data_IF_232853017975
#
_entry.id   IF_232853017975
#
_cell.length_a   1.000
_cell.length_b   1.000
_cell.length_c   1.000
_cell.angle_alpha   90.00
_cell.angle_beta   90.00
_cell.angle_gamma   90.00
#
_symmetry.space_group_name_H-M   'P 1'
#
loop_
_entity.id
_entity.type
_entity.pdbx_description
1 polymer ?
#
# COMPACT_ATOMS: atom_id res chain seq x y z
N UNK A 1 42.41 -50.73 -16.40
CA UNK A 1 43.20 -51.34 -15.09
C UNK A 1 42.84 -50.73 -14.41
N UNK A 2 41.78 -51.80 -13.40
CA UNK A 2 42.08 -52.66 -12.22
C UNK A 2 42.32 -51.87 -11.31
N UNK A 3 41.99 -51.63 -9.58
CA UNK A 3 42.56 -52.22 -8.60
C UNK A 3 41.24 -51.67 -7.83
N UNK A 4 40.37 -52.24 -7.68
CA UNK A 4 39.92 -53.06 -6.22
C UNK A 4 40.78 -53.49 -5.06
N UNK A 5 39.90 -52.50 -4.16
CA UNK A 5 40.69 -52.95 -2.70
C UNK A 5 39.21 -52.05 -1.85
N UNK A 6 38.70 -52.79 -1.11
CA UNK A 6 38.47 -53.69 0.36
C UNK A 6 37.97 -53.35 0.83
N UNK A 7 36.37 -54.02 1.51
CA UNK A 7 35.91 -54.28 2.97
C UNK A 7 36.65 -54.23 4.58
N UNK A 8 36.04 -53.59 5.08
CA UNK A 8 35.87 -53.64 6.39
C UNK A 8 35.14 -53.26 7.43
N UNK A 9 34.40 -54.55 7.06
CA UNK A 9 33.15 -54.57 8.44
C UNK A 9 33.45 -54.25 9.28
N UNK A 10 32.96 -53.81 10.59
CA UNK A 10 33.59 -53.44 12.32
C UNK A 10 31.83 -53.35 12.47
N UNK A 11 31.32 -54.00 12.76
CA UNK A 11 30.11 -55.01 14.15
C UNK A 11 30.33 -53.90 15.08
N UNK A 12 29.12 -53.10 15.56
CA UNK A 12 28.85 -52.68 16.67
C UNK A 12 27.42 -52.95 16.61
N UNK A 13 27.09 -53.50 18.03
CA UNK A 13 25.79 -53.49 18.54
C UNK A 13 25.08 -52.72 18.83
N UNK A 14 23.87 -52.61 18.69
CA UNK A 14 22.61 -52.06 18.55
C UNK A 14 22.10 -52.07 20.23
N UNK A 15 22.69 -51.28 21.36
CA UNK A 15 21.81 -51.22 22.48
C UNK A 15 20.63 -50.16 22.54
N UNK A 16 19.71 -50.46 22.23
CA UNK A 16 18.20 -49.89 22.23
C UNK A 16 17.77 -49.94 23.54
N UNK A 17 17.96 -48.25 23.88
CA UNK A 17 17.38 -47.39 24.44
C UNK A 17 16.15 -46.79 24.26
N UNK A 18 15.02 -46.86 24.13
CA UNK A 18 13.85 -46.45 23.96
C UNK A 18 14.12 -45.17 24.73
N UNK A 19 14.81 -43.90 24.60
CA UNK A 19 13.84 -42.89 25.74
C UNK A 19 12.77 -41.83 24.47
N UNK A 20 11.63 -42.02 25.17
CA UNK A 20 10.15 -41.47 24.67
C UNK A 20 10.92 -40.04 25.04
N UNK A 21 11.37 -39.26 24.31
CA UNK A 21 11.55 -38.01 24.36
C UNK A 21 10.12 -37.28 24.16
N UNK A 22 9.24 -37.20 24.88
CA UNK A 22 8.08 -36.12 25.52
C UNK A 22 8.68 -34.64 25.12
N UNK A 23 8.08 -34.34 24.23
CA UNK A 23 8.18 -32.59 24.25
C UNK A 23 7.75 -31.90 25.41
N UNK A 24 8.47 -31.58 26.55
CA UNK A 24 8.53 -30.62 27.30
C UNK A 24 8.46 -29.55 26.71
N UNK A 25 7.09 -29.50 26.89
CA UNK A 25 6.26 -28.07 26.98
C UNK A 25 6.53 -27.45 27.92
N UNK A 26 7.67 -26.12 27.91
CA UNK A 26 7.92 -26.08 29.34
C UNK A 26 6.78 -25.17 29.73
N UNK A 27 6.42 -25.63 30.92
CA UNK A 27 5.18 -25.34 31.52
C UNK A 27 5.90 -23.62 32.23
N UNK A 28 6.24 -23.14 31.78
CA UNK A 28 6.46 -21.78 32.21
C UNK A 28 5.66 -21.31 33.30
N UNK A 29 5.74 -21.56 34.62
CA UNK A 29 5.20 -21.40 36.01
C UNK A 29 3.91 -20.04 35.41
N UNK A 30 2.97 -20.71 35.37
CA UNK A 30 1.66 -20.02 35.67
C UNK A 30 2.00 -20.13 37.57
N UNK A 31 2.51 -18.50 37.73
CA UNK A 31 2.30 -18.27 39.42
C UNK A 31 1.09 -18.57 40.02
N UNK A 32 0.94 -19.66 40.64
CA UNK A 32 -0.66 -20.07 40.87
C UNK A 32 -0.91 -19.46 42.32
N UNK A 33 -0.54 -18.36 42.35
CA UNK A 33 -0.36 -17.80 43.67
C UNK A 33 -2.05 -16.99 43.51
N UNK A 34 -2.67 -17.51 44.29
CA UNK A 34 -4.44 -17.53 44.79
C UNK A 34 -4.12 -16.62 45.91
N UNK A 35 -4.79 -15.42 46.41
CA UNK A 35 -4.36 -14.89 47.35
C UNK A 35 -6.02 -15.49 48.10
N UNK A 36 -6.09 -15.81 49.02
CA UNK A 36 -7.36 -16.02 49.99
C UNK A 36 -7.70 -15.09 51.36
N UNK A 37 -8.81 -14.08 50.92
CA UNK A 37 -9.19 -13.25 52.13
C UNK A 37 -10.07 -13.88 52.55
N UNK A 38 -10.31 -13.03 54.47
CA UNK A 38 -11.61 -13.72 55.13
C UNK A 38 -12.89 -12.58 54.77
N UNK A 39 -13.99 -12.66 55.14
CA UNK A 39 -14.83 -11.29 55.19
C UNK A 39 -14.37 -10.22 55.52
N UNK A 40 -14.00 -10.52 56.45
CA UNK A 40 -13.31 -9.19 57.41
C UNK A 40 -12.56 -8.46 56.68
N UNK A 41 -11.67 -8.97 55.68
CA UNK A 41 -10.50 -9.10 55.28
C UNK A 41 -11.03 -7.89 54.42
N UNK A 42 -12.40 -8.62 53.25
CA UNK A 42 -12.84 -7.68 52.30
C UNK A 42 -13.34 -7.13 51.91
N UNK A 43 -14.30 -6.83 53.76
CA UNK A 43 -15.16 -5.72 53.91
C UNK A 43 -13.99 -4.58 54.32
N UNK A 44 -13.07 -4.38 55.13
CA UNK A 44 -12.03 -3.54 55.45
C UNK A 44 -11.16 -3.24 53.91
N UNK A 45 -10.77 -3.70 53.03
CA UNK A 45 -10.11 -3.34 52.11
C UNK A 45 -11.27 -2.76 50.73
N UNK A 46 -12.64 -2.93 51.16
CA UNK A 46 -13.77 -2.38 50.66
C UNK A 46 -14.04 -2.97 49.33
N UNK A 47 -13.38 -4.12 49.05
CA UNK A 47 -13.63 -4.91 48.31
C UNK A 47 -14.91 -5.50 47.61
N UNK A 48 -15.52 -4.90 46.17
CA UNK A 48 -16.72 -5.18 45.70
C UNK A 48 -16.63 -5.81 44.68
N UNK A 49 -17.56 -6.95 44.53
CA UNK A 49 -17.94 -8.07 43.39
C UNK A 49 -19.08 -7.65 42.76
N UNK A 50 -18.95 -7.67 41.36
CA UNK A 50 -19.97 -7.14 40.31
C UNK A 50 -19.46 -7.92 38.86
N UNK A 51 -20.35 -7.67 37.98
CA UNK A 51 -20.77 -8.62 36.73
C UNK A 51 -20.45 -7.31 35.93
N UNK A 52 -19.64 -7.43 34.46
CA UNK A 52 -19.16 -6.54 33.80
C UNK A 52 -20.43 -6.04 33.12
N UNK A 53 -20.24 -5.01 32.68
CA UNK A 53 -21.19 -3.66 32.27
C UNK A 53 -21.22 -3.89 30.56
N UNK A 54 -22.59 -4.19 30.05
CA UNK A 54 -22.55 -4.04 28.30
C UNK A 54 -22.47 -2.16 27.89
N UNK A 55 -21.81 -1.43 27.95
CA UNK A 55 -21.69 -0.05 27.20
C UNK A 55 -21.60 -0.03 26.17
N UNK A 56 -21.97 1.11 25.49
CA UNK A 56 -21.54 2.13 24.53
C UNK A 56 -20.68 2.32 24.43
N UNK A 57 -19.39 2.29 23.89
CA UNK A 57 -18.14 2.76 23.84
C UNK A 57 -17.44 2.40 22.79
N UNK A 58 -16.33 4.24 22.83
CA UNK A 58 -16.15 4.73 21.34
C UNK A 58 -14.81 3.29 21.33
N UNK A 59 -14.64 2.62 20.14
CA UNK A 59 -13.42 1.88 20.40
C UNK A 59 -12.43 3.25 19.15
N UNK A 60 -10.90 2.86 19.30
CA UNK A 60 -9.99 3.52 18.83
C UNK A 60 -9.17 2.71 18.25
N UNK A 61 -8.92 2.49 16.82
CA UNK A 61 -7.80 1.70 16.58
C UNK A 61 -6.67 3.01 16.24
N UNK A 62 -5.43 2.10 17.13
CA UNK A 62 -4.39 2.56 16.60
C UNK A 62 -3.58 2.31 15.57
N UNK A 63 -3.21 2.69 14.86
CA UNK A 63 -2.42 2.10 13.51
C UNK A 63 -1.63 3.10 12.94
N UNK A 64 -0.65 2.51 12.14
CA UNK A 64 0.62 3.37 11.57
C UNK A 64 0.06 3.53 9.61
N UNK A 65 0.54 4.83 9.07
CA UNK A 65 0.80 4.72 7.58
C UNK A 65 1.62 5.75 7.26
N UNK A 66 1.22 5.66 5.62
CA UNK A 66 1.75 6.79 4.64
C UNK A 66 0.81 7.31 3.89
N UNK A 67 1.35 8.86 3.20
CA UNK A 67 0.62 9.37 2.46
C UNK A 67 1.26 8.81 1.13
N UNK A 68 0.55 8.19 -0.08
CA UNK A 68 1.02 7.71 -1.10
C UNK A 68 0.02 8.35 -2.07
N UNK A 69 0.39 8.68 -3.35
CA UNK A 69 -0.57 8.90 -4.71
C UNK A 69 -0.88 7.68 -5.47
N UNK A 70 -2.23 7.49 -6.07
CA UNK A 70 -2.43 6.09 -6.36
C UNK A 70 -1.69 6.12 -7.93
N UNK A 71 -1.72 5.04 -8.34
CA UNK A 71 -0.64 4.64 -9.35
C UNK A 71 -1.27 5.69 -10.58
N UNK A 72 -2.87 5.84 -10.68
CA UNK A 72 -3.56 6.81 -11.86
C UNK A 72 -2.75 8.06 -11.93
N UNK A 73 -2.42 8.60 -10.53
CA UNK A 73 -2.32 9.85 -10.59
C UNK A 73 -0.73 10.16 -10.34
N UNK A 74 -0.20 9.17 -10.81
CA UNK A 74 1.61 9.15 -10.94
C UNK A 74 1.72 8.50 -12.76
N UNK A 75 2.87 9.16 -13.47
CA UNK A 75 3.33 8.49 -14.22
C UNK A 75 4.72 8.83 -14.47
N UNK A 76 5.25 8.04 -14.95
CA UNK A 76 7.00 7.86 -15.52
C UNK A 76 6.83 8.60 -16.41
N UNK A 77 7.59 9.29 -17.25
CA UNK A 77 7.98 9.97 -18.04
C UNK A 77 9.36 9.50 -18.64
N UNK A 78 9.02 8.88 -19.82
CA UNK A 78 10.40 8.28 -20.82
C UNK A 78 10.32 8.68 -22.29
N UNK A 79 11.46 8.39 -22.74
CA UNK A 79 11.66 8.86 -24.07
C UNK A 79 10.60 7.67 -24.75
N UNK A 80 9.43 8.13 -25.73
CA UNK A 80 9.90 7.30 -26.68
C UNK A 80 10.19 6.44 -27.67
N UNK A 81 11.22 7.41 -28.15
CA UNK A 81 12.13 7.37 -28.80
C UNK A 81 13.32 7.47 -28.16
N UNK A 82 15.08 6.73 -28.43
CA UNK A 82 16.03 7.31 -28.22
C UNK A 82 16.17 8.69 -28.46
N UNK A 83 17.76 9.61 -28.08
CA UNK A 83 17.46 10.63 -28.17
C UNK A 83 18.48 10.94 -27.51
N UNK A 84 19.52 12.29 -28.15
CA UNK A 84 20.18 12.97 -27.31
C UNK A 84 19.77 14.16 -26.22
N UNK A 85 19.25 14.22 -24.80
CA UNK A 85 18.79 15.46 -24.66
C UNK A 85 19.54 16.88 -24.98
N UNK A 86 19.09 17.65 -25.57
CA UNK A 86 19.15 18.87 -25.82
C UNK A 86 18.84 19.80 -24.73
N UNK A 87 18.28 20.17 -24.08
CA UNK A 87 17.75 20.92 -23.26
C UNK A 87 16.75 20.44 -21.73
N UNK A 88 17.15 20.67 -20.68
CA UNK A 88 15.95 20.37 -19.81
C UNK A 88 15.60 21.78 -18.81
N UNK A 89 14.29 21.71 -18.67
CA UNK A 89 13.71 23.06 -18.74
C UNK A 89 12.35 22.68 -17.28
N UNK A 90 13.22 21.83 -16.75
CA UNK A 90 12.48 21.52 -15.26
C UNK A 90 13.17 21.25 -14.15
N UNK A 91 12.82 21.02 -13.02
CA UNK A 91 13.38 21.09 -11.91
C UNK A 91 12.96 19.80 -11.02
N UNK A 92 13.58 19.28 -10.03
CA UNK A 92 13.15 18.08 -9.20
C UNK A 92 12.09 18.96 -8.10
N UNK A 93 11.04 18.86 -8.07
CA UNK A 93 9.94 19.46 -6.92
C UNK A 93 9.32 20.68 -7.62
N UNK A 94 9.44 20.59 -9.15
CA UNK A 94 8.56 22.03 -9.94
C UNK A 94 7.69 21.78 -9.88
N UNK A 95 6.72 22.68 -10.30
CA UNK A 95 4.89 22.81 -10.57
C UNK A 95 5.23 22.67 -12.07
N UNK A 96 4.66 21.82 -13.00
CA UNK A 96 4.48 21.77 -14.68
C UNK A 96 2.83 21.45 -14.44
N UNK A 97 2.52 22.30 -15.93
CA UNK A 97 1.22 22.43 -16.26
C UNK A 97 1.02 21.19 -17.40
N UNK A 98 -0.06 20.59 -17.90
CA UNK A 98 -0.17 19.82 -18.91
C UNK A 98 -0.01 20.30 -20.24
N UNK A 99 0.64 19.86 -21.02
CA UNK A 99 1.47 20.22 -22.28
C UNK A 99 2.65 21.34 -22.20
N UNK A 100 3.00 21.45 -20.92
CA UNK A 100 4.33 22.13 -20.70
C UNK A 100 5.64 21.85 -20.94
N UNK A 101 6.39 21.89 -21.95
CA UNK A 101 7.74 20.94 -22.64
C UNK A 101 8.57 20.76 -21.35
N UNK A 102 8.92 19.70 -20.87
CA UNK A 102 9.56 19.04 -19.98
C UNK A 102 11.06 19.26 -20.19
N UNK A 103 11.21 18.87 -21.46
CA UNK A 103 12.95 18.48 -21.82
C UNK A 103 12.53 18.39 -23.40
N UNK A 104 13.79 18.65 -24.26
CA UNK A 104 13.80 18.42 -25.66
C UNK A 104 14.86 17.56 -25.89
N UNK A 105 15.03 16.19 -26.64
CA UNK A 105 15.29 15.39 -27.17
C UNK A 105 15.59 15.53 -28.84
N UNK A 106 16.97 14.97 -29.21
CA UNK A 106 17.22 15.36 -30.62
C UNK A 106 17.88 13.95 -30.88
N UNK A 107 17.57 13.40 -32.14
CA UNK A 107 17.97 12.20 -32.95
C UNK A 107 18.11 12.02 -34.57
N UNK A 108 19.39 11.91 -34.99
CA UNK A 108 19.01 11.86 -36.79
C UNK A 108 17.87 10.55 -36.92
N UNK A 109 17.34 10.02 -36.41
CA UNK A 109 16.58 8.93 -36.81
C UNK A 109 15.16 9.41 -36.93
N UNK A 110 14.72 10.23 -36.38
CA UNK A 110 13.95 11.22 -36.13
C UNK A 110 13.64 12.30 -37.56
N UNK A 111 14.68 12.18 -37.76
CA UNK A 111 14.93 13.58 -39.61
C UNK A 111 14.58 12.36 -40.17
N UNK A 112 15.20 11.20 -39.95
CA UNK A 112 15.58 10.37 -40.89
C UNK A 112 13.63 9.88 -41.29
N UNK A 113 13.13 9.86 -40.47
CA UNK A 113 11.41 9.48 -40.38
C UNK A 113 10.45 10.63 -41.21
N UNK A 114 11.12 11.87 -41.02
CA UNK A 114 10.24 12.68 -41.27
C UNK A 114 10.88 13.21 -43.41
N UNK A 115 12.08 12.85 -43.58
CA UNK A 115 12.51 12.99 -44.96
C UNK A 115 11.62 11.86 -45.53
N UNK A 116 11.32 10.19 -45.02
CA UNK A 116 10.53 9.58 -45.69
C UNK A 116 9.45 9.74 -45.84
N UNK A 117 8.32 10.60 -44.85
CA UNK A 117 7.19 10.97 -44.83
C UNK A 117 7.10 11.88 -45.89
N UNK A 118 7.54 12.57 -45.83
CA UNK A 118 7.77 13.75 -46.70
C UNK A 118 7.74 13.51 -48.76
N UNK A 119 8.74 12.43 -48.92
CA UNK A 119 9.25 11.58 -50.09
C UNK A 119 7.69 11.01 -50.26
N UNK A 120 7.06 10.16 -49.61
CA UNK A 120 5.93 9.00 -49.68
C UNK A 120 4.65 10.01 -49.90
N UNK A 121 4.58 11.18 -49.32
CA UNK A 121 3.43 12.09 -49.33
C UNK A 121 3.27 12.60 -50.69
N UNK A 122 4.57 12.92 -51.27
CA UNK A 122 4.98 13.74 -52.23
C UNK A 122 5.18 13.06 -53.90
N UNK A 123 5.21 11.69 -53.12
CA UNK A 123 5.43 10.45 -54.44
C UNK A 123 3.43 9.84 -54.47
N UNK A 124 2.46 10.31 -53.84
CA UNK A 124 1.59 9.88 -53.91
C UNK A 124 0.51 10.47 -54.74
N UNK A 125 0.88 11.90 -54.89
CA UNK A 125 0.01 12.55 -55.83
C UNK A 125 0.20 12.03 -57.14
N UNK A 126 1.46 11.99 -57.88
CA UNK A 126 1.89 11.11 -59.36
C UNK A 126 1.17 9.55 -58.63
N UNK A 127 1.55 8.95 -58.22
CA UNK A 127 0.61 7.46 -57.92
C UNK A 127 -0.55 7.51 -57.84
N UNK A 128 -1.32 8.96 -57.58
CA UNK A 128 -2.76 9.12 -57.40
C UNK A 128 -3.04 8.96 -59.10
N UNK A 129 -2.45 10.06 -59.61
CA UNK A 129 -2.96 10.49 -61.01
C UNK A 129 -2.63 9.62 -62.25
N UNK A 130 -1.89 8.49 -61.88
CA UNK A 130 -1.36 7.56 -62.43
C UNK A 130 -2.76 6.26 -62.56
N UNK A 131 -2.97 6.18 -61.48
CA UNK A 131 -3.97 5.17 -61.01
C UNK A 131 -5.60 5.80 -62.02
N UNK A 132 -5.35 7.03 -61.27
CA UNK A 132 -7.21 7.80 -62.49
C UNK A 132 -6.57 7.52 -63.79
N UNK A 133 -5.41 7.61 -64.27
CA UNK A 133 -5.47 7.39 -65.56
C UNK A 133 -5.64 5.89 -66.09
N UNK A 134 -4.99 5.15 -65.11
CA UNK A 134 -5.05 3.93 -66.07
C UNK A 134 -6.29 3.32 -65.69
N UNK A 135 -7.55 4.09 -64.59
CA UNK A 135 -8.52 4.03 -64.64
C UNK A 135 -9.74 4.20 -65.59
N UNK A 136 -8.90 5.05 -66.16
CA UNK A 136 -9.94 5.80 -67.07
C UNK A 136 -9.61 4.96 -68.33
N UNK A 137 -8.29 4.73 -68.87
CA UNK A 137 -8.16 4.12 -70.09
C UNK A 137 -8.43 2.12 -70.16
N UNK A 138 -8.89 1.71 -68.68
CA UNK A 138 -9.83 0.34 -68.74
C UNK A 138 -11.10 0.47 -68.75
N UNK A 139 -11.43 1.82 -68.57
CA UNK A 139 -12.88 2.13 -68.45
C UNK A 139 -13.54 2.15 -69.94
N UNK A 140 -12.43 2.89 -71.28
CA UNK A 140 -12.23 2.90 -72.28
C UNK A 140 -12.26 2.01 -73.61
N UNK A 141 -11.84 0.99 -72.35
CA UNK A 141 -11.73 -0.53 -73.17
C UNK A 141 -10.29 -0.38 -73.79
N UNK A 142 -9.43 0.94 -73.27
CA UNK A 142 -8.06 0.91 -74.27
C UNK A 142 -6.85 1.05 -73.74
N UNK A 143 -6.99 0.17 -72.39
CA UNK A 143 -6.06 0.18 -71.37
C UNK A 143 -5.79 -1.49 -71.06
N UNK A 144 -4.75 -2.12 -70.05
CA UNK A 144 -4.75 -3.02 -69.88
C UNK A 144 -4.95 -3.34 -68.36
N UNK A 145 -5.47 -4.22 -68.36
CA UNK A 145 -6.07 -4.62 -66.48
C UNK A 145 -4.82 -5.18 -66.00
N UNK A 146 -3.78 -5.32 -66.36
CA UNK A 146 -2.76 -5.50 -65.91
C UNK A 146 -1.81 -4.27 -65.34
N UNK A 147 -1.70 -3.53 -66.32
CA UNK A 147 -1.48 -1.99 -65.76
C UNK A 147 -2.10 -1.40 -64.82
N UNK A 148 -3.50 -0.83 -64.76
CA UNK A 148 -3.97 -1.11 -63.82
C UNK A 148 -4.16 -1.82 -62.71
N UNK A 149 -4.31 -2.96 -62.52
CA UNK A 149 -4.00 -3.59 -61.15
C UNK A 149 -2.41 -3.16 -60.72
N UNK A 150 -1.41 -3.29 -61.39
CA UNK A 150 0.21 -2.49 -61.12
C UNK A 150 -0.31 -1.09 -60.09
N UNK A 151 -0.87 -0.04 -60.75
CA UNK A 151 -0.73 1.10 -60.46
C UNK A 151 -1.76 1.05 -59.00
N UNK A 152 -2.82 0.39 -59.35
CA UNK A 152 -3.67 0.28 -58.06
C UNK A 152 -2.97 -0.46 -56.57
N UNK A 153 -1.64 -1.46 -57.06
CA UNK A 153 -1.06 -1.99 -56.23
C UNK A 153 0.00 -0.89 -55.45
N UNK A 154 0.69 -0.45 -56.34
CA UNK A 154 1.50 0.50 -56.02
C UNK A 154 0.85 1.95 -55.42
N UNK A 155 0.20 2.72 -55.29
CA UNK A 155 -0.72 3.42 -54.95
C UNK A 155 -1.20 2.86 -53.42
N UNK A 156 -2.00 1.76 -52.95
CA UNK A 156 -1.98 1.50 -51.81
C UNK A 156 -0.52 0.67 -51.29
N UNK A 157 0.81 0.56 -52.18
CA UNK A 157 1.61 0.43 -50.99
C UNK A 157 2.16 2.02 -50.23
N UNK A 158 2.25 2.72 -51.44
CA UNK A 158 2.85 3.83 -51.07
C UNK A 158 1.94 4.71 -49.56
N UNK A 159 0.24 4.66 -49.82
CA UNK A 159 -0.24 4.81 -48.85
C UNK A 159 -0.47 4.28 -47.61
N UNK A 160 -0.37 3.33 -47.39
CA UNK A 160 0.07 2.26 -46.34
C UNK A 160 1.31 2.45 -45.49
N UNK A 161 2.39 2.82 -46.08
CA UNK A 161 3.66 3.57 -46.04
C UNK A 161 3.48 4.87 -45.17
N UNK A 162 3.23 6.17 -45.92
CA UNK A 162 2.42 6.89 -45.56
C UNK A 162 1.82 7.26 -44.22
N UNK A 163 0.73 6.35 -44.16
CA UNK A 163 -0.26 6.24 -42.79
C UNK A 163 0.64 5.95 -42.20
N UNK A 164 1.44 4.74 -41.90
CA UNK A 164 2.25 4.02 -40.85
C UNK A 164 3.59 5.02 -40.49
N UNK A 165 4.23 5.61 -41.43
CA UNK A 165 4.84 6.96 -41.29
C UNK A 165 4.39 8.05 -40.30
N UNK A 166 2.91 8.23 -40.97
CA UNK A 166 2.33 9.60 -40.03
C UNK A 166 2.03 8.92 -38.30
N UNK A 167 1.37 7.88 -38.32
CA UNK A 167 1.74 7.38 -37.08
C UNK A 167 2.71 7.08 -36.00
N UNK A 168 4.02 6.86 -36.35
CA UNK A 168 4.82 7.05 -36.11
C UNK A 168 5.27 8.56 -35.67
N UNK A 169 5.57 9.54 -36.68
CA UNK A 169 5.79 11.00 -36.16
C UNK A 169 4.58 11.37 -35.53
N UNK A 170 3.49 11.23 -35.14
CA UNK A 170 2.42 11.24 -34.02
C UNK A 170 3.01 10.92 -33.04
N UNK A 171 3.43 9.71 -32.44
CA UNK A 171 3.55 9.10 -31.62
C UNK A 171 4.66 9.87 -31.36
N UNK A 172 5.72 10.30 -31.99
CA UNK A 172 7.03 11.04 -31.65
C UNK A 172 6.33 12.24 -30.91
N UNK A 173 5.42 12.70 -30.92
CA UNK A 173 4.57 14.30 -31.03
C UNK A 173 5.40 15.38 -31.88
N UNK A 174 5.90 14.63 -33.15
CA UNK A 174 5.98 15.85 -34.52
C UNK A 174 4.49 16.56 -35.02
N UNK A 175 4.89 17.86 -35.30
CA UNK A 175 3.80 18.52 -35.82
C UNK A 175 3.85 18.01 -37.31
N UNK A 176 2.23 17.52 -37.95
CA UNK A 176 2.62 17.06 -39.33
C UNK A 176 2.59 18.60 -40.48
N UNK A 177 1.65 19.36 -39.36
CA UNK A 177 0.75 20.48 -39.89
C UNK A 177 2.81 21.41 -40.05
N UNK A 178 3.45 21.33 -39.55
CA UNK A 178 5.06 21.96 -39.98
C UNK A 178 5.47 21.56 -40.90
N UNK A 179 5.65 20.17 -40.85
CA UNK A 179 6.12 18.89 -41.52
C UNK A 179 5.64 19.19 -43.04
N UNK A 180 4.30 19.42 -43.63
CA UNK A 180 3.53 19.50 -44.45
C UNK A 180 4.07 20.80 -45.25
N UNK A 181 4.03 21.83 -44.27
CA UNK A 181 5.19 23.09 -44.77
C UNK A 181 6.15 22.85 -45.11
N UNK A 182 7.00 21.67 -45.54
CA UNK A 182 8.48 21.65 -45.63
C UNK A 182 9.67 21.94 -44.80
N UNK A 183 8.91 22.35 -43.30
CA UNK A 183 10.02 22.38 -41.85
C UNK A 183 9.90 20.90 -41.50
N UNK A 184 11.38 20.54 -41.31
CA UNK A 184 11.66 19.21 -40.32
C UNK A 184 12.33 19.92 -39.32
N UNK A 185 11.92 19.09 -38.29
CA UNK A 185 11.84 19.43 -36.73
C UNK A 185 13.31 18.71 -36.15
N UNK A 186 14.32 19.35 -35.85
CA UNK A 186 15.64 18.88 -35.35
C UNK A 186 15.45 17.83 -33.94
N UNK A 187 14.62 19.18 -32.91
CA UNK A 187 14.32 19.10 -31.78
C UNK A 187 12.83 18.19 -31.51
N UNK A 188 12.33 17.42 -30.52
CA UNK A 188 11.23 16.97 -30.23
C UNK A 188 11.28 17.02 -28.67
N UNK A 189 10.22 18.11 -28.79
CA UNK A 189 9.60 18.75 -27.12
C UNK A 189 8.91 17.16 -26.38
N UNK A 190 9.67 16.59 -25.22
CA UNK A 190 8.68 15.75 -24.44
C UNK A 190 7.68 16.86 -23.23
N UNK A 191 6.63 16.04 -23.35
CA UNK A 191 5.78 17.49 -22.89
C UNK A 191 5.08 17.00 -21.69
N UNK A 192 4.31 17.54 -20.50
CA UNK A 192 3.69 16.81 -19.29
C UNK A 192 2.41 16.54 -19.80
N UNK A 193 1.87 15.26 -19.61
CA UNK A 193 0.32 14.93 -19.91
C UNK A 193 -0.33 15.36 -19.54
N UNK A 194 0.08 15.53 -17.66
CA UNK A 194 -1.41 16.31 -17.13
C UNK A 194 -0.09 17.26 -15.86
N UNK A 195 -0.74 18.24 -15.48
CA UNK A 195 -0.08 19.18 -14.91
C UNK A 195 0.05 18.29 -12.83
N UNK A 196 1.19 18.42 -12.51
CA UNK A 196 1.61 18.05 -11.32
C UNK A 196 3.53 18.36 -11.05
N UNK A 197 3.89 17.56 -9.74
CA UNK A 197 5.00 17.82 -9.36
C UNK A 197 6.17 17.15 -10.02
N UNK A 198 7.14 17.31 -10.18
CA UNK A 198 8.38 16.77 -11.21
C UNK A 198 9.11 16.07 -10.17
N UNK A 199 9.27 15.00 -9.78
CA UNK A 199 10.04 14.16 -9.15
C UNK A 199 10.88 12.97 -9.73
N UNK A 200 12.08 12.47 -9.08
CA UNK A 200 12.83 11.54 -9.76
C UNK A 200 13.82 12.14 -10.66
N UNK A 201 13.86 13.15 -11.02
CA UNK A 201 14.81 13.97 -12.65
C UNK A 201 15.61 13.39 -12.89
N UNK A 202 16.04 11.88 -13.43
CA UNK A 202 17.01 11.65 -13.55
C UNK A 202 17.72 11.61 -15.13
N UNK A 203 17.78 13.12 -15.86
CA UNK A 203 18.32 12.84 -16.97
C UNK A 203 19.56 14.28 -16.81
N UNK A 204 20.21 14.24 -17.88
CA UNK A 204 21.45 15.39 -17.94
C UNK A 204 21.78 15.60 -19.28
N UNK A 205 21.91 17.12 -19.40
CA UNK A 205 21.77 17.70 -20.89
C UNK A 205 23.38 17.20 -21.80
N UNK A 206 22.81 16.35 -22.59
CA UNK A 206 24.11 15.97 -23.52
C UNK A 206 23.74 14.23 -23.68
N UNK A 207 23.51 13.76 -22.34
CA UNK A 207 23.67 12.22 -22.31
C UNK A 207 22.74 11.90 -22.53
N UNK A 208 22.15 10.51 -23.53
CA UNK A 208 21.38 9.73 -24.21
C UNK A 208 20.58 9.28 -23.73
N UNK A 209 19.32 9.35 -24.28
CA UNK A 209 17.71 8.70 -23.24
C UNK A 209 17.65 7.65 -24.11
N UNK A 210 17.42 6.13 -23.47
CA UNK A 210 16.98 5.23 -24.19
C UNK A 210 15.42 5.06 -23.87
N UNK A 211 14.52 4.66 -24.82
CA UNK A 211 13.05 4.13 -25.09
C UNK A 211 12.55 3.80 -23.73
N UNK A 212 13.50 2.91 -22.83
CA UNK A 212 13.40 2.31 -21.94
C UNK A 212 13.55 3.27 -20.30
N UNK A 213 14.01 4.04 -20.78
CA UNK A 213 14.50 4.77 -19.03
C UNK A 213 13.85 5.47 -18.58
N UNK A 214 13.61 5.39 -17.28
CA UNK A 214 12.54 6.69 -16.52
C UNK A 214 13.29 7.35 -16.78
N UNK A 215 13.11 8.67 -16.79
CA UNK A 215 13.50 10.06 -17.37
C UNK A 215 13.39 10.99 -15.75
N UNK A 216 12.07 11.02 -15.48
CA UNK A 216 11.34 11.43 -14.22
C UNK A 216 10.27 10.91 -14.14
N UNK A 217 9.54 11.11 -13.15
CA UNK A 217 8.01 11.13 -12.72
C UNK A 217 7.26 12.06 -12.48
N UNK A 218 5.40 12.55 -12.79
CA UNK A 218 5.29 13.19 -12.38
C UNK A 218 3.70 12.75 -11.64
N UNK A 219 4.08 13.70 -10.70
CA UNK A 219 3.09 13.14 -9.67
C UNK A 219 1.57 14.46 -9.41
N UNK A 220 0.64 13.91 -9.41
CA UNK A 220 -0.29 14.95 -9.12
C UNK A 220 -0.98 15.08 -7.25
N UNK A 221 -0.58 15.62 -6.58
CA UNK A 221 -0.53 15.62 -5.20
C UNK A 221 -2.11 16.00 -4.71
N UNK A 222 -3.00 16.23 -5.39
CA UNK A 222 -4.57 17.01 -5.33
C UNK A 222 -4.70 15.21 -4.60
N UNK A 223 -4.12 14.63 -4.91
CA UNK A 223 -5.29 13.15 -5.08
C UNK A 223 -4.34 12.48 -4.50
N UNK A 224 -3.26 13.09 -3.37
CA UNK A 224 -2.59 12.12 -2.03
C UNK A 224 -4.06 11.44 -1.41
N UNK A 225 -3.22 10.22 -0.88
CA UNK A 225 -4.42 9.41 0.37
C UNK A 225 -3.26 8.79 0.65
N UNK A 226 -4.23 8.67 2.55
CA UNK A 226 -3.66 7.55 3.55
C UNK A 226 -3.68 5.99 3.20
N UNK A 227 -2.51 5.74 3.49
CA UNK A 227 -2.82 4.14 3.38
C UNK A 227 -2.16 3.90 4.64
N UNK A 228 -3.20 3.24 5.50
CA UNK A 228 -3.43 3.05 6.85
C UNK A 228 -2.87 1.19 7.22
N UNK A 229 -2.17 1.32 7.82
CA UNK A 229 -2.14 -0.73 8.08
C UNK A 229 -2.70 -0.93 9.46
N UNK A 230 -3.50 -1.78 9.22
CA UNK A 230 -4.48 -2.20 10.01
C UNK A 230 -4.37 -3.59 10.31
N UNK A 231 -4.42 -4.10 11.59
CA UNK A 231 -3.94 -5.74 12.13
C UNK A 231 -5.35 -6.63 11.65
N UNK A 232 -5.41 -7.89 11.61
CA UNK A 232 -6.56 -8.48 11.18
C UNK A 232 -7.34 -8.46 12.20
N UNK A 233 -7.05 -8.40 13.81
CA UNK A 233 -7.96 -8.73 14.59
C UNK A 233 -8.66 -7.21 14.91
N UNK A 234 -8.30 -6.36 13.98
CA UNK A 234 -9.34 -5.10 14.41
C UNK A 234 -10.03 -4.73 13.11
N UNK A 235 -9.80 -5.82 11.83
CA UNK A 235 -10.94 -5.51 10.50
C UNK A 235 -12.30 -5.50 11.02
N UNK A 236 -12.95 -6.22 12.50
CA UNK A 236 -14.30 -6.85 12.33
C UNK A 236 -14.68 -5.44 12.97
N UNK A 237 -14.18 -4.56 13.37
CA UNK A 237 -14.92 -2.88 13.79
C UNK A 237 -14.96 -1.91 12.53
N UNK A 238 -13.62 -2.20 11.39
CA UNK A 238 -13.61 -1.55 10.61
C UNK A 238 -15.17 -0.84 9.31
N UNK A 239 -15.45 -0.16 9.09
CA UNK A 239 -16.17 0.55 8.31
C UNK A 239 -15.96 1.38 7.14
N UNK A 240 -16.39 1.49 6.36
CA UNK A 240 -16.16 2.70 4.97
C UNK A 240 -16.94 3.76 5.65
N UNK A 241 -16.34 5.31 5.80
CA UNK A 241 -16.53 6.47 6.16
C UNK A 241 -16.20 7.07 7.47
N UNK A 242 -16.01 5.80 8.08
CA UNK A 242 -15.60 6.14 9.61
C UNK A 242 -14.07 7.33 9.50
N UNK A 243 -14.66 8.56 10.51
CA UNK A 243 -13.03 8.89 10.97
C UNK A 243 -11.55 8.73 10.99
N UNK A 244 -10.78 9.36 10.65
CA UNK A 244 -9.36 8.99 10.62
C UNK A 244 -8.90 10.36 11.13
N UNK A 245 -8.37 10.15 11.96
CA UNK A 245 -7.31 11.61 12.70
C UNK A 245 -5.43 10.51 12.17
N UNK A 246 -4.94 11.87 11.55
CA UNK A 246 -3.53 11.20 11.17
C UNK A 246 -2.48 12.32 11.72
N UNK A 247 -2.11 11.81 12.56
CA UNK A 247 -0.93 12.50 13.35
C UNK A 247 0.59 12.51 12.68
N UNK A 248 0.98 13.75 11.61
CA UNK A 248 2.26 13.66 11.09
C UNK A 248 3.28 13.38 12.06
N UNK A 249 4.57 12.34 11.74
CA UNK A 249 5.50 12.14 12.48
C UNK A 249 6.36 13.68 12.79
N UNK A 250 6.80 14.88 11.85
CA UNK A 250 7.68 15.68 11.98
C UNK A 250 6.72 16.81 12.99
N UNK A 251 5.94 17.39 12.61
CA UNK A 251 4.96 18.49 13.13
C UNK A 251 3.94 17.99 13.84
N UNK A 252 3.56 17.21 14.39
CA UNK A 252 2.38 16.48 15.27
C UNK A 252 1.06 17.75 14.54
N UNK A 253 0.98 17.90 13.48
CA UNK A 253 -0.45 18.01 12.88
C UNK A 253 -1.43 17.21 12.34
N UNK A 254 -2.13 17.45 12.79
CA UNK A 254 -3.67 16.42 12.64
C UNK A 254 -4.61 16.58 11.51
N UNK A 255 -4.18 15.72 10.68
CA UNK A 255 -4.93 15.96 9.50
C UNK A 255 -5.93 15.07 9.82
N UNK A 256 -7.59 15.22 9.32
CA UNK A 256 -8.52 14.21 9.27
C UNK A 256 -8.67 13.76 7.80
N UNK A 257 -8.89 12.75 7.78
CA UNK A 257 -9.30 11.48 6.62
C UNK A 257 -10.57 10.79 6.79
N UNK A 258 -11.22 10.08 6.00
CA UNK A 258 -12.49 8.91 5.85
C UNK A 258 -11.57 7.83 5.69
N UNK A 259 -12.01 6.58 5.83
CA UNK A 259 -11.82 5.02 5.51
C UNK A 259 -12.53 5.10 3.97
N UNK A 260 -11.74 4.85 3.18
CA UNK A 260 -12.73 4.90 1.76
C UNK A 260 -12.61 3.68 1.12
N UNK A 261 -11.17 2.53 1.32
CA UNK A 261 -11.75 1.22 1.16
C UNK A 261 -10.72 0.95 1.92
N UNK A 262 -11.56 -0.42 2.18
CA UNK A 262 -10.58 -1.83 3.07
C UNK A 262 -10.21 -2.65 2.47
N UNK A 263 -8.88 -3.33 2.11
CA UNK A 263 -8.23 -4.18 1.45
C UNK A 263 -8.80 -5.36 1.87
N UNK A 264 -8.67 -6.56 0.64
CA UNK A 264 -9.03 -8.02 1.38
C UNK A 264 -8.15 -8.62 1.44
N UNK A 265 -7.22 -8.73 1.17
CA UNK A 265 -5.79 -9.42 1.76
C UNK A 265 -5.30 -8.81 2.65
N UNK A 266 -4.55 -9.87 3.28
CA UNK A 266 -4.04 -10.17 4.38
C UNK A 266 -2.76 -10.71 3.93
N UNK A 267 -1.70 -9.40 4.67
CA UNK A 267 -0.32 -9.96 4.39
C UNK A 267 0.32 -10.77 5.53
N UNK A 268 1.73 -11.08 5.22
CA UNK A 268 2.14 -12.03 6.33
C UNK A 268 2.28 -12.07 7.47
N UNK A 269 2.05 -10.69 7.61
CA UNK A 269 2.35 -9.64 9.14
C UNK A 269 1.01 -9.75 9.65
N UNK A 270 -0.03 -10.49 9.00
CA UNK A 270 -1.27 -10.66 9.64
C UNK A 270 -2.18 -8.72 9.43
N UNK A 271 -1.59 -8.02 8.50
CA UNK A 271 -2.24 -6.67 8.38
C UNK A 271 -3.00 -6.53 7.25
N UNK A 272 -3.88 -5.51 6.84
CA UNK A 272 -4.53 -5.29 5.96
C UNK A 272 -4.38 -3.71 5.76
N UNK A 273 -4.35 -3.35 4.48
CA UNK A 273 -4.24 -2.18 4.01
C UNK A 273 -5.40 -1.35 3.97
N UNK A 274 -5.79 -0.25 4.18
CA UNK A 274 -6.95 0.81 4.04
C UNK A 274 -6.44 2.02 3.80
N UNK A 275 -7.03 1.97 2.56
CA UNK A 275 -6.94 3.54 1.77
C UNK A 275 -8.22 4.61 2.77
N UNK A 276 -7.61 5.80 2.79
CA UNK A 276 -7.88 6.61 3.58
C UNK A 276 -8.42 8.06 2.83
N UNK A 277 -9.15 8.30 2.33
CA UNK A 277 -9.18 10.08 1.62
C UNK A 277 -9.10 10.79 2.85
N UNK A 278 -8.54 12.15 2.29
CA UNK A 278 -7.84 13.10 3.19
C UNK A 278 -9.03 14.41 2.89
N UNK A 279 -9.49 14.70 4.00
CA UNK A 279 -10.84 15.45 3.96
C UNK A 279 -10.66 16.90 3.45
N UNK A 280 -9.68 17.32 3.24
CA UNK A 280 -9.17 18.52 2.45
C UNK A 280 -7.51 18.34 1.52
N UNK A 281 -7.70 18.56 0.74
CA UNK A 281 -6.45 18.48 -0.35
C UNK A 281 -5.67 19.40 0.14
N UNK A 282 -4.24 18.59 1.01
CA UNK A 282 -2.91 19.55 0.97
C UNK A 282 -1.97 19.28 0.77
N UNK A 283 -1.57 20.05 -0.18
CA UNK A 283 -0.17 20.43 -1.15
C UNK A 283 1.24 20.29 -0.69
N UNK A 284 1.03 20.49 0.96
CA UNK A 284 2.02 20.97 1.82
C UNK A 284 3.10 19.32 2.12
N UNK A 285 1.97 18.42 1.93
CA UNK A 285 2.14 17.04 2.64
C UNK A 285 2.76 16.11 1.63
N UNK A 286 4.32 16.05 1.82
CA UNK A 286 4.97 15.15 0.82
C UNK A 286 4.52 13.51 0.57
N UNK A 287 4.27 12.84 -0.57
CA UNK A 287 4.33 12.12 -0.92
C UNK A 287 5.47 10.83 0.09
N UNK A 288 5.31 9.58 0.67
CA UNK A 288 5.61 8.86 1.81
C UNK A 288 6.00 9.24 3.23
N UNK A 289 5.49 10.51 3.54
CA UNK A 289 5.60 11.08 5.10
C UNK A 289 4.84 9.81 5.82
N UNK A 290 5.39 9.72 6.89
CA UNK A 290 4.78 9.11 7.95
C UNK A 290 3.92 9.07 9.01
N UNK A 291 2.93 8.65 8.73
CA UNK A 291 1.68 9.19 10.29
C UNK A 291 1.46 8.23 11.42
N UNK A 292 1.10 8.38 12.69
CA UNK A 292 -0.24 7.69 13.67
C UNK A 292 -1.42 7.83 12.72
N UNK A 293 -2.01 7.48 12.88
CA UNK A 293 -3.33 6.87 12.47
C UNK A 293 -4.62 6.87 14.06
N UNK A 294 -5.55 7.46 14.25
CA UNK A 294 -6.59 7.04 14.60
C UNK A 294 -7.79 6.87 14.27
N UNK A 295 -8.34 5.42 13.88
CA UNK A 295 -9.23 5.22 13.61
C UNK A 295 -10.70 5.11 14.21
N UNK A 296 -11.67 6.22 14.32
CA UNK A 296 -13.00 5.79 14.93
C UNK A 296 -13.84 5.14 14.89
N UNK A 297 -13.75 3.98 15.40
CA UNK A 297 -14.93 2.80 15.22
C UNK A 297 -16.36 3.12 14.97
N UNK A 298 -16.39 4.36 15.96
CA UNK A 298 -17.77 4.40 16.49
C UNK A 298 -18.15 3.82 17.59
N UNK A 299 -19.64 4.12 18.37
CA UNK A 299 -19.98 3.39 19.38
C UNK A 299 -20.14 1.70 19.39
N UNK A 300 -19.49 1.05 20.13
CA UNK A 300 -20.00 -0.31 19.92
C UNK A 300 -20.49 -1.25 21.32
N UNK A 301 -21.33 -2.31 21.82
CA UNK A 301 -21.27 -2.68 22.57
C UNK A 301 -20.39 -3.13 23.17
N UNK A 302 -19.81 -3.14 24.43
CA UNK A 302 -18.61 -3.93 25.00
C UNK A 302 -18.83 -3.90 25.95
N UNK A 303 -18.38 -5.31 26.84
CA UNK A 303 -18.09 -5.65 28.20
C UNK A 303 -16.72 -4.32 29.03
N UNK A 304 -17.72 -3.67 29.84
CA UNK A 304 -16.69 -2.57 30.73
C UNK A 304 -16.36 -3.25 32.18
N UNK A 305 -15.77 -2.39 32.82
CA UNK A 305 -15.41 -2.42 34.34
C UNK A 305 -14.83 -1.22 34.26
N UNK A 306 -14.98 -1.04 35.43
CA UNK A 306 -14.35 0.22 36.23
C UNK A 306 -13.28 0.25 36.18
N UNK A 307 -12.35 1.47 35.39
CA UNK A 307 -11.13 1.36 35.41
C UNK A 307 -9.90 0.70 36.60
N UNK A 308 -10.76 1.57 37.56
CA UNK A 308 -9.91 0.83 39.03
C UNK A 308 -9.72 -1.16 39.22
N UNK A 309 -10.86 -1.65 38.27
CA UNK A 309 -10.56 -2.79 38.75
C UNK A 309 -10.03 -3.64 37.32
N UNK A 310 -9.07 -3.08 37.12
CA UNK A 310 -8.41 -3.51 36.21
C UNK A 310 -6.99 -3.02 36.54
N UNK A 311 -5.83 -3.84 36.90
CA UNK A 311 -4.33 -3.43 37.59
C UNK A 311 -3.61 -4.45 36.53
N UNK A 312 -2.12 -3.39 36.91
CA UNK A 312 -1.10 -4.49 36.14
C UNK A 312 -0.17 -5.18 37.23
N UNK A 313 -0.15 -6.39 36.66
CA UNK A 313 0.61 -7.40 37.32
C UNK A 313 1.88 -8.18 36.59
N UNK A 314 2.91 -7.68 36.60
CA UNK A 314 4.23 -8.31 35.98
C UNK A 314 4.04 -8.11 34.64
N UNK A 315 3.87 -6.59 33.78
CA UNK A 315 3.13 -6.00 32.61
C UNK A 315 2.33 -6.56 31.71
N UNK A 316 1.59 -6.82 32.59
CA UNK A 316 0.07 -7.67 32.13
C UNK A 316 -0.81 -7.21 32.56
N UNK A 317 -2.34 -6.91 32.10
CA UNK A 317 -3.44 -6.41 32.50
C UNK A 317 -4.05 -7.56 33.51
N UNK A 318 -4.72 -7.31 34.72
CA UNK A 318 -5.70 -8.29 35.09
C UNK A 318 -6.88 -8.06 35.76
N UNK A 319 -7.24 -8.72 35.98
CA UNK A 319 -8.79 -9.13 36.30
C UNK A 319 -9.05 -10.09 37.68
N UNK A 320 -9.50 -10.01 39.04
CA UNK A 320 -9.75 -10.67 40.18
C UNK A 320 -10.76 -11.32 39.72
N UNK A 321 -10.75 -12.72 39.58
CA UNK A 321 -12.37 -13.76 39.75
C UNK A 321 -12.18 -14.09 41.29
N UNK A 322 -13.16 -13.85 41.90
CA UNK A 322 -13.22 -14.39 43.47
C UNK A 322 -13.95 -15.95 43.19
N UNK A 323 -13.56 -16.64 44.07
CA UNK A 323 -13.94 -18.00 43.81
C UNK A 323 -14.13 -18.47 45.37
N UNK A 324 -15.08 -19.09 46.18
CA UNK A 324 -15.35 -18.89 47.41
C UNK A 324 -15.17 -20.29 47.64
N UNK A 325 -14.24 -20.02 48.61
CA UNK A 325 -14.05 -21.80 49.05
C UNK A 325 -13.91 -21.98 51.08
N UNK A 326 -15.31 -22.52 51.39
CA UNK A 326 -15.82 -22.09 52.73
C UNK A 326 -15.07 -21.12 53.10
N UNK A 327 -15.59 -20.17 54.57
CA UNK A 327 -14.80 -18.98 55.03
C UNK A 327 -14.00 -18.15 54.47
N UNK A 328 -13.03 -18.70 53.19
CA UNK A 328 -12.76 -18.06 52.54
C UNK A 328 -12.99 -17.67 51.22
N UNK A 329 -12.19 -16.29 50.53
CA UNK A 329 -12.63 -15.96 49.13
C UNK A 329 -11.42 -15.82 48.82
N UNK A 330 -10.93 -16.92 47.49
CA UNK A 330 -9.68 -16.98 46.62
C UNK A 330 -10.29 -15.92 45.67
N UNK A 331 -8.98 -15.01 45.23
CA UNK A 331 -8.90 -14.42 43.74
C UNK A 331 -7.91 -15.04 42.89
N UNK A 332 -8.53 -15.17 41.66
CA UNK A 332 -7.93 -15.88 40.71
C UNK A 332 -7.73 -14.29 39.80
N UNK A 333 -6.23 -14.36 39.30
CA UNK A 333 -5.73 -13.06 38.55
C UNK A 333 -6.13 -13.99 36.78
N UNK A 334 -6.44 -13.06 36.12
CA UNK A 334 -7.44 -13.36 34.69
C UNK A 334 -6.77 -12.40 33.97
N UNK A 335 -5.98 -12.88 32.95
CA UNK A 335 -5.13 -12.15 32.00
C UNK A 335 -6.41 -11.56 31.49
N UNK A 336 -6.39 -9.82 30.81
CA UNK A 336 -7.35 -8.93 29.76
C UNK A 336 -6.53 -8.31 29.16
N UNK A 337 -7.30 -7.81 27.64
CA UNK A 337 -6.84 -7.13 26.81
C UNK A 337 -7.77 -5.88 27.06
N UNK A 338 -6.95 -4.66 27.11
CA UNK A 338 -7.76 -3.39 27.34
C UNK A 338 -7.97 -2.78 25.89
N UNK A 339 -9.26 -2.47 25.52
CA UNK A 339 -9.99 -2.31 23.95
C UNK A 339 -9.55 -0.90 24.21
N UNK A 340 -10.05 -0.62 25.17
CA UNK A 340 -10.64 1.21 25.24
C UNK A 340 -11.15 1.39 26.18
N UNK A 341 -10.50 2.86 27.26
CA UNK A 341 -11.11 3.25 27.94
C UNK A 341 -11.59 4.51 27.75
N UNK A 342 -13.11 4.99 28.28
CA UNK A 342 -13.32 6.01 28.08
C UNK A 342 -14.22 6.68 29.44
N UNK A 343 -14.18 7.87 29.93
CA UNK A 343 -14.35 8.14 31.27
C UNK A 343 -13.85 6.97 32.36
N UNK A 344 -14.20 7.05 33.08
CA UNK A 344 -13.88 5.69 34.26
C UNK A 344 -14.25 4.66 34.04
N UNK A 345 -14.87 3.96 32.73
CA UNK A 345 -15.07 2.50 32.11
C UNK A 345 -13.69 2.00 31.49
N UNK A 346 -13.65 0.71 31.30
CA UNK A 346 -12.55 0.22 30.66
C UNK A 346 -13.31 -0.94 29.89
N UNK A 347 -13.05 -0.73 28.72
CA UNK A 347 -13.57 -1.87 27.96
C UNK A 347 -12.70 -3.02 27.53
N UNK A 348 -12.57 -4.47 27.98
CA UNK A 348 -11.67 -5.53 27.67
C UNK A 348 -11.91 -7.21 27.40
N UNK A 349 -10.79 -7.62 26.96
CA UNK A 349 -11.42 -8.94 26.27
C UNK A 349 -10.52 -9.68 27.22
N UNK A 350 -11.36 -10.69 27.82
CA UNK A 350 -9.95 -11.75 28.43
C UNK A 350 -9.43 -12.83 27.43
N UNK A 351 -8.20 -12.86 27.29
CA UNK A 351 -7.24 -13.29 26.51
C UNK A 351 -6.95 -15.28 26.73
N UNK A 352 -7.79 -15.58 28.06
CA UNK A 352 -8.24 -16.38 27.82
C UNK A 352 -9.72 -17.20 27.72
N UNK A 353 -9.77 -18.30 26.64
CA UNK A 353 -11.34 -18.63 26.45
C UNK A 353 -12.25 -19.58 27.83
N UNK A 354 -10.74 -19.96 28.74
CA UNK A 354 -11.95 -20.20 30.04
C UNK A 354 -12.59 -19.30 30.90
N UNK A 355 -12.84 -18.06 30.42
CA UNK A 355 -13.08 -17.20 31.43
C UNK A 355 -14.57 -16.57 30.41
N UNK A 356 -15.79 -15.97 31.08
CA UNK A 356 -16.83 -15.34 30.38
C UNK A 356 -17.21 -14.27 30.77
N UNK A 357 -18.05 -13.14 30.50
CA UNK A 357 -18.84 -12.01 31.20
C UNK A 357 -19.68 -12.52 32.11
N UNK A 358 -20.41 -13.59 32.23
CA UNK A 358 -21.02 -14.04 33.16
C UNK A 358 -20.54 -13.94 34.59
N UNK A 359 -19.01 -14.25 34.58
CA UNK A 359 -18.78 -14.28 36.08
C UNK A 359 -18.68 -13.25 36.57
N UNK A 360 -18.41 -13.24 38.48
CA UNK A 360 -18.32 -12.19 38.87
C UNK A 360 -16.63 -12.02 39.15
N UNK A 361 -16.50 -10.15 39.05
CA UNK A 361 -15.62 -9.96 39.35
C UNK A 361 -15.16 -8.79 40.14
N UNK A 362 -13.88 -8.71 40.45
CA UNK A 362 -13.47 -7.32 41.36
C UNK A 362 -13.52 -6.11 40.61
N UNK A 363 -14.49 -4.98 40.72
CA UNK A 363 -15.52 -3.93 40.75
C UNK A 363 -14.29 -2.82 41.30
N UNK A 364 -14.36 -3.16 42.47
CA UNK A 364 -13.48 -2.01 43.19
C UNK A 364 -12.35 -3.06 44.55
N UNK A 365 -12.05 -2.50 44.64
CA UNK A 365 -10.23 -3.02 45.79
C UNK A 365 -9.76 -3.74 45.35
N UNK A 366 -9.25 -4.00 43.60
CA UNK A 366 -8.39 -4.45 42.93
C UNK A 366 -7.17 -4.23 42.92
N UNK A 367 -6.65 -3.26 43.75
CA UNK A 367 -5.39 -2.61 44.17
C UNK A 367 -4.73 -3.44 45.58
N UNK A 368 -6.12 -3.43 46.00
CA UNK A 368 -5.87 -3.97 47.60
C UNK A 368 -5.63 -5.25 47.73
N UNK A 369 -6.03 -5.92 46.70
CA UNK A 369 -5.32 -7.28 46.29
C UNK A 369 -4.31 -7.85 45.69
N UNK A 370 -3.80 -6.72 44.49
CA UNK A 370 -2.18 -6.79 43.98
C UNK A 370 -1.26 -6.21 45.31
N UNK A 371 -1.94 -5.85 45.93
CA UNK A 371 -0.83 -5.26 46.94
C UNK A 371 -0.17 -6.20 47.69
N UNK A 372 -1.47 -7.14 48.74
CA UNK A 372 -1.38 -8.32 49.30
C UNK A 372 -0.55 -9.74 48.42
N UNK A 373 -0.61 -9.18 47.12
CA UNK A 373 -0.10 -10.37 46.04
C UNK A 373 0.92 -10.13 46.35
N UNK A 374 1.39 -9.24 45.87
CA UNK A 374 3.26 -8.96 46.04
C UNK A 374 3.51 -8.58 47.04
N UNK A 375 3.35 -8.39 48.11
CA UNK A 375 3.73 -9.09 49.68
C UNK A 375 3.82 -10.31 49.95
N UNK A 376 3.16 -11.42 49.69
CA UNK A 376 3.46 -12.72 49.98
C UNK A 376 4.03 -12.89 48.72
N UNK A 377 4.16 -12.79 47.32
CA UNK A 377 6.00 -12.72 46.62
C UNK A 377 7.30 -12.71 46.80
N UNK A 378 7.49 -11.78 47.91
CA UNK A 378 8.19 -11.55 48.63
C UNK A 378 8.82 -12.29 49.98
N UNK A 379 7.51 -13.00 50.26
CA UNK A 379 8.34 -13.80 51.20
C UNK A 379 8.65 -15.43 51.05
#
# INVERSE_FOLDING_TARGET
MKKIISISILLVMLSACSSNEGVQIDKKQVVDSTISLNDEQIKNAGIEEGKPTLKSIGLLIQANGKIEIPPQNKTIIAAQFGGFIKSVKVLDGMLVQKGQTLFTLEDPVLIELQQDYIEVNGNLEFLNAELDRQTSLVRQEAGSLKSYQYAKSTYNAALAKKNGLKAKLAMAGLSLVKLNAGTIQSEIPVIAPFSGVVTKLALSVGSYAEPKDHLMEIIDLKHAHAEVIVFEKDLKYLKIGQKVNLALTDNNEIITAKVFLIGKEIAQDRTVLVHCHLDKENSTIAPGSYFKATIHTGTTSQYCLPSEAIVELNSRNVVFIPVKKGAKTSFIPAEVSILTTENEWTAFEFKAIKYNYSQQLVINGAYDILSTFLLKAEE
#
